data_IF_908959952955
#
_entry.id   IF_908959952955
#
_cell.length_a   1.000
_cell.length_b   1.000
_cell.length_c   1.000
_cell.angle_alpha   90.00
_cell.angle_beta   90.00
_cell.angle_gamma   90.00
#
_symmetry.space_group_name_H-M   'P 1'
#
loop_
_entity.id
_entity.type
_entity.pdbx_description
1 polymer ?
#
# COMPACT_ATOMS: atom_id res chain seq x y z
N UNK A 1 -22.91 20.28 18.30
CA UNK A 1 -22.53 20.48 17.57
C UNK A 1 -22.50 19.75 16.96
N UNK A 2 -21.96 19.66 16.17
CA UNK A 2 -21.96 19.31 15.84
C UNK A 2 -20.98 19.09 15.75
N UNK A 3 -20.71 18.38 15.13
CA UNK A 3 -19.18 17.90 14.79
C UNK A 3 -19.00 17.63 13.75
N UNK A 4 -17.80 18.13 13.83
CA UNK A 4 -17.66 17.42 11.87
C UNK A 4 -17.52 15.98 12.01
N UNK A 5 -18.31 15.40 11.23
CA UNK A 5 -18.06 14.26 10.50
C UNK A 5 -16.99 13.73 10.27
N UNK A 6 -16.46 13.02 10.92
CA UNK A 6 -15.02 12.51 11.12
C UNK A 6 -14.83 11.39 9.68
N UNK A 7 -14.08 11.41 8.97
CA UNK A 7 -13.90 11.07 7.90
C UNK A 7 -13.62 9.31 8.24
N UNK A 8 -14.60 8.98 7.87
CA UNK A 8 -14.36 7.34 8.68
C UNK A 8 -14.08 6.26 7.51
N UNK A 9 -13.28 6.80 6.33
CA UNK A 9 -12.51 5.73 4.93
C UNK A 9 -11.46 6.59 4.38
N UNK A 10 -10.36 6.03 4.10
CA UNK A 10 -10.03 6.67 2.44
C UNK A 10 -9.80 5.97 1.70
N UNK A 11 -9.49 6.85 0.07
CA UNK A 11 -9.96 6.11 -0.84
C UNK A 11 -8.79 6.06 -1.66
N UNK A 12 -8.16 4.99 -2.10
CA UNK A 12 -7.27 5.21 -3.06
C UNK A 12 -7.41 4.53 -4.57
N UNK A 13 -7.38 5.24 -5.66
CA UNK A 13 -7.35 4.48 -6.76
C UNK A 13 -5.94 4.14 -7.59
N UNK A 14 -5.62 3.38 -8.06
CA UNK A 14 -4.58 2.59 -8.69
C UNK A 14 -4.80 1.45 -9.53
N UNK A 15 -3.68 0.60 -9.25
CA UNK A 15 -3.20 -0.56 -10.37
C UNK A 15 -3.03 -1.64 -9.16
N UNK A 16 -3.23 -2.65 -9.64
CA UNK A 16 -2.44 -3.78 -8.83
C UNK A 16 -1.15 -4.45 -9.28
N UNK A 17 -0.29 -4.32 -8.39
CA UNK A 17 1.08 -5.11 -9.16
C UNK A 17 1.16 -6.74 -8.49
N UNK A 18 0.48 -6.99 -7.26
CA UNK A 18 0.84 -8.10 -6.88
C UNK A 18 -0.13 -8.21 -6.03
N UNK A 19 -0.72 -9.23 -5.65
CA UNK A 19 -1.11 -9.67 -3.96
C UNK A 19 -2.61 -9.90 -4.14
N UNK A 20 -3.23 -9.87 -5.27
CA UNK A 20 -5.08 -10.74 -5.38
C UNK A 20 -5.28 -11.03 -6.60
N UNK A 21 -5.80 -12.39 -6.31
CA UNK A 21 -6.54 -13.57 -7.35
C UNK A 21 -7.28 -12.82 -8.66
N UNK A 22 -5.93 -11.88 -9.07
CA UNK A 22 -6.87 -11.15 -10.53
C UNK A 22 -5.72 -10.82 -11.47
N UNK A 23 -5.97 -10.43 -12.32
CA UNK A 23 -4.71 -9.74 -13.40
C UNK A 23 -3.74 -8.96 -12.77
N UNK A 24 -2.72 -9.05 -12.82
CA UNK A 24 -1.46 -7.67 -12.37
C UNK A 24 -1.59 -6.69 -13.33
N UNK A 25 -1.77 -5.70 -12.88
CA UNK A 25 -2.20 -4.30 -13.87
C UNK A 25 -3.63 -3.96 -13.97
N UNK A 26 -4.41 -4.85 -13.01
CA UNK A 26 -5.92 -4.08 -13.40
C UNK A 26 -6.06 -2.98 -12.28
N UNK A 27 -6.89 -2.20 -12.97
CA UNK A 27 -7.32 -1.04 -11.81
C UNK A 27 -8.25 -1.32 -10.94
N UNK A 28 -7.83 -1.34 -10.17
CA UNK A 28 -8.82 -1.44 -8.30
C UNK A 28 -9.26 0.49 -7.68
N UNK A 29 -10.19 0.05 -6.99
CA UNK A 29 -10.26 1.01 -6.06
C UNK A 29 -9.91 0.44 -4.36
N UNK A 30 -8.93 1.18 -3.59
CA UNK A 30 -8.67 0.48 -2.08
C UNK A 30 -9.58 1.27 -1.29
N UNK A 31 -9.85 1.13 -0.58
CA UNK A 31 -10.51 1.58 0.33
C UNK A 31 -10.20 1.11 2.09
N UNK A 32 -9.96 2.09 2.73
CA UNK A 32 -9.60 1.48 4.20
C UNK A 32 -10.40 2.55 5.42
N UNK A 33 -10.83 1.26 6.27
CA UNK A 33 -11.93 2.05 6.60
C UNK A 33 -11.19 1.56 8.40
N UNK A 34 -12.20 1.63 9.66
CA UNK A 34 -11.75 0.77 10.74
C UNK A 34 -12.03 -0.14 10.75
N UNK A 35 -13.09 -0.47 9.96
CA UNK A 35 -13.08 -2.10 9.91
C UNK A 35 -12.25 -3.41 9.44
N UNK A 36 -11.73 -2.25 8.00
CA UNK A 36 -10.77 -3.22 7.08
C UNK A 36 -10.18 -2.52 6.13
N UNK A 37 -9.73 -3.18 5.33
CA UNK A 37 -9.89 -2.97 3.83
C UNK A 37 -10.33 -3.88 2.67
N UNK A 38 -10.97 -3.24 1.88
CA UNK A 38 -11.56 -3.26 0.96
C UNK A 38 -11.05 -3.35 -0.35
N UNK A 39 -10.79 -3.93 -1.59
CA UNK A 39 -10.13 -3.72 -3.12
C UNK A 39 -10.73 -4.01 -3.82
N UNK A 40 -11.70 -3.17 -4.59
CA UNK A 40 -13.16 -3.80 -5.53
C UNK A 40 -11.87 -3.06 -6.70
N UNK A 41 -12.70 -3.84 -7.77
CA UNK A 41 -12.04 -4.57 -8.69
C UNK A 41 -13.15 -4.54 -9.82
N UNK A 42 -13.48 -3.05 -10.58
CA UNK A 42 -14.41 -2.66 -11.10
C UNK A 42 -14.64 -3.20 -12.58
N UNK A 43 -13.76 -3.83 -13.16
CA UNK A 43 -13.53 -4.26 -14.16
C UNK A 43 -14.14 -6.51 -14.29
N UNK A 44 -14.13 -6.90 -13.07
CA UNK A 44 -14.31 -7.73 -12.75
C UNK A 44 -15.62 -8.02 -11.84
N UNK A 45 -16.24 -7.05 -11.51
CA UNK A 45 -16.95 -6.94 -10.15
C UNK A 45 -16.79 -7.57 -9.10
N UNK A 46 -15.47 -8.04 -8.58
CA UNK A 46 -14.97 -8.30 -7.46
C UNK A 46 -14.56 -7.57 -6.16
N UNK A 47 -15.30 -7.83 -5.38
CA UNK A 47 -14.23 -7.21 -4.03
C UNK A 47 -13.42 -8.36 -2.95
N UNK A 48 -12.50 -7.79 -2.99
CA UNK A 48 -11.69 -8.52 -1.51
C UNK A 48 -11.51 -7.82 -0.49
N UNK A 49 -11.86 -8.01 0.44
CA UNK A 49 -12.06 -7.56 1.66
C UNK A 49 -10.78 -8.14 3.18
N UNK A 50 -10.42 -7.61 3.54
CA UNK A 50 -9.29 -7.84 5.00
C UNK A 50 -9.57 -7.16 6.12
N UNK A 51 -10.20 -7.93 7.24
CA UNK A 51 -10.33 -7.72 8.27
C UNK A 51 -8.89 -6.29 9.20
N UNK A 52 -9.16 -5.27 9.73
CA UNK A 52 -8.01 -4.60 10.28
C UNK A 52 -7.27 -5.26 10.87
N UNK A 53 -7.54 -6.28 11.61
CA UNK A 53 -7.52 -7.19 12.76
C UNK A 53 -6.02 -7.98 12.21
N UNK A 54 -6.02 -8.23 10.90
CA UNK A 54 -4.97 -9.16 10.21
C UNK A 54 -4.26 -7.95 9.37
N UNK A 55 -4.53 -6.78 9.10
CA UNK A 55 -3.89 -5.87 8.47
C UNK A 55 -2.86 -5.54 9.54
N UNK A 56 -1.25 -5.93 8.86
CA UNK A 56 0.23 -5.57 10.41
C UNK A 56 0.79 -4.59 9.47
N UNK A 57 0.69 -3.82 8.14
CA UNK A 57 1.36 -2.97 7.71
C UNK A 57 0.35 -1.98 6.65
N UNK A 58 0.38 -0.92 6.27
CA UNK A 58 0.31 0.00 5.41
C UNK A 58 1.61 0.94 4.99
N UNK A 59 1.99 0.61 4.08
CA UNK A 59 3.14 1.84 3.89
C UNK A 59 3.08 2.06 2.36
N UNK A 60 3.74 3.48 2.24
CA UNK A 60 3.28 3.85 0.76
C UNK A 60 5.25 4.70 0.75
N UNK A 61 5.30 4.67 -1.36
CA UNK A 61 7.05 4.37 -1.44
C UNK A 61 6.43 5.57 -2.48
N UNK A 62 7.64 6.47 -2.87
CA UNK A 62 7.79 6.87 -4.47
C UNK A 62 8.52 5.71 -4.88
N UNK A 63 8.77 5.81 -6.32
CA UNK A 63 9.53 5.55 -7.04
C UNK A 63 10.73 5.26 -6.83
N UNK A 64 11.65 6.05 -6.10
CA UNK A 64 12.86 6.53 -5.81
C UNK A 64 13.28 5.30 -4.88
N UNK A 65 12.76 5.18 -3.93
CA UNK A 65 12.37 4.40 -2.63
C UNK A 65 12.34 3.27 -3.09
N UNK A 66 11.41 3.07 -3.74
CA UNK A 66 10.91 1.72 -4.06
C UNK A 66 12.12 1.23 -5.27
N UNK A 67 12.56 1.92 -5.31
CA UNK A 67 13.45 1.24 -6.20
C UNK A 67 14.73 0.87 -5.68
N UNK A 68 15.19 1.46 -4.49
CA UNK A 68 16.25 1.50 -2.97
C UNK A 68 16.17 0.36 -2.67
N UNK A 69 14.45 0.09 -2.60
CA UNK A 69 14.09 -0.58 -1.63
C UNK A 69 14.03 -2.54 -2.58
N UNK A 70 14.04 -2.38 -3.96
CA UNK A 70 14.28 -3.90 -4.92
C UNK A 70 16.15 -3.89 -4.96
N UNK A 71 16.59 -3.03 -5.37
CA UNK A 71 17.92 -3.07 -5.55
C UNK A 71 19.20 -3.42 -4.21
N UNK A 72 18.33 -2.43 -3.39
CA UNK A 72 19.46 -3.19 -1.75
C UNK A 72 18.44 -3.69 -1.20
N UNK A 73 17.82 -4.88 -1.06
CA UNK A 73 16.82 -5.64 -0.29
C UNK A 73 16.88 -5.74 1.06
N UNK A 74 16.49 -4.15 0.90
CA UNK A 74 16.31 -3.39 2.60
C UNK A 74 15.25 -4.73 3.14
N UNK A 75 16.40 -4.53 4.52
CA UNK A 75 15.78 -6.11 5.62
C UNK A 75 14.84 -5.41 6.15
N UNK A 76 13.41 -6.89 6.06
CA UNK A 76 12.30 -6.64 7.15
C UNK A 76 10.94 -6.38 5.66
N UNK A 77 11.66 -6.12 4.65
CA UNK A 77 10.68 -6.10 2.96
C UNK A 77 10.26 -7.42 2.96
N UNK A 78 9.20 -7.76 3.22
CA UNK A 78 8.72 -9.13 1.77
C UNK A 78 8.31 -8.44 0.90
N UNK A 79 8.78 -8.29 -0.40
CA UNK A 79 8.57 -8.48 -1.83
C UNK A 79 8.64 -9.38 -2.31
N UNK A 80 7.07 -10.01 -2.77
CA UNK A 80 7.32 -11.05 -3.52
C UNK A 80 8.35 -11.27 -5.07
N UNK A 81 8.61 -12.92 -5.41
CA UNK A 81 9.61 -12.60 -6.48
C UNK A 81 9.15 -11.66 -8.07
N UNK A 82 7.52 -12.22 -8.03
CA UNK A 82 6.47 -11.38 -9.12
C UNK A 82 6.99 -9.94 -9.44
N UNK A 83 6.46 -9.80 -7.44
CA UNK A 83 6.72 -8.01 -8.05
C UNK A 83 8.17 -7.22 -8.11
N UNK A 84 9.26 -7.64 -7.56
CA UNK A 84 10.49 -7.70 -8.22
C UNK A 84 10.82 -7.18 -9.11
N UNK A 85 10.51 -8.56 -10.20
CA UNK A 85 10.05 -8.44 -11.42
C UNK A 85 9.40 -7.35 -12.22
N UNK A 86 8.26 -7.13 -11.77
CA UNK A 86 7.42 -6.32 -12.55
C UNK A 86 7.61 -5.05 -11.83
N UNK A 87 8.06 -4.64 -10.91
CA UNK A 87 8.52 -3.15 -10.19
C UNK A 87 9.45 -2.66 -10.93
N UNK A 88 10.78 -3.68 -10.92
CA UNK A 88 11.82 -3.84 -11.71
C UNK A 88 11.90 -3.15 -12.93
N UNK A 89 11.20 -4.05 -13.86
CA UNK A 89 10.96 -3.83 -15.08
C UNK A 89 10.29 -2.21 -15.52
N UNK A 90 9.16 -1.82 -14.44
CA UNK A 90 8.69 -0.70 -14.53
C UNK A 90 9.64 0.34 -14.37
N UNK A 91 10.84 0.36 -13.58
CA UNK A 91 11.21 1.64 -13.31
C UNK A 91 12.75 1.47 -14.36
N UNK A 92 13.23 0.38 -14.71
CA UNK A 92 14.11 0.40 -15.32
C UNK A 92 13.80 0.46 -16.53
N UNK A 93 12.52 0.06 -16.98
CA UNK A 93 12.38 0.65 -18.93
C UNK A 93 12.22 1.96 -18.92
N UNK A 94 12.18 3.21 -17.81
CA UNK A 94 11.81 4.45 -18.18
C UNK A 94 12.84 5.03 -18.41
N UNK A 95 12.78 6.16 -19.78
CA UNK A 95 13.52 6.90 -20.01
C UNK A 95 13.61 8.02 -18.48
N UNK A 96 14.96 7.76 -18.31
CA UNK A 96 15.52 8.93 -17.26
C UNK A 96 15.78 10.48 -18.01
N UNK A 97 14.48 11.14 -17.94
CA UNK A 97 14.77 12.31 -18.82
C UNK A 97 15.16 13.36 -17.19
N UNK A 98 16.11 14.78 -17.43
CA UNK A 98 16.29 15.69 -16.10
C UNK A 98 15.09 15.63 -15.61
N UNK A 99 14.55 16.04 -16.24
CA UNK A 99 13.10 16.87 -16.17
C UNK A 99 11.74 15.94 -15.80
N UNK A 100 11.99 15.08 -15.32
CA UNK A 100 10.61 13.64 -15.22
C UNK A 100 10.40 14.62 -13.96
N UNK A 101 9.32 14.46 -13.70
CA UNK A 101 9.32 14.57 -11.96
C UNK A 101 8.31 13.16 -11.77
N UNK A 102 8.79 12.47 -10.77
CA UNK A 102 8.48 11.58 -10.57
C UNK A 102 6.88 11.23 -10.34
N UNK A 103 6.22 10.24 -10.78
CA UNK A 103 4.28 10.73 -10.68
C UNK A 103 4.10 9.25 -10.18
N UNK A 104 4.89 8.30 -9.91
CA UNK A 104 4.50 6.73 -9.66
C UNK A 104 4.60 6.51 -7.97
N UNK A 105 3.57 6.15 -7.19
CA UNK A 105 3.88 6.04 -6.16
C UNK A 105 3.22 4.34 -5.85
N UNK A 106 3.81 3.90 -4.99
CA UNK A 106 3.40 2.55 -4.29
C UNK A 106 3.07 2.33 -3.13
N UNK A 107 1.96 1.51 -3.01
CA UNK A 107 1.58 1.26 -1.43
C UNK A 107 1.51 -0.09 -1.20
N UNK A 108 2.35 -0.32 -0.09
CA UNK A 108 2.42 -1.87 0.56
C UNK A 108 1.68 -2.17 1.15
N UNK A 109 0.51 -3.69 1.05
CA UNK A 109 -0.44 -3.95 2.46
C UNK A 109 -0.20 -5.13 2.59
N UNK A 110 0.56 -5.03 3.82
CA UNK A 110 0.43 -6.52 4.60
C UNK A 110 -0.11 -6.75 5.47
N UNK A 111 -0.30 -8.29 5.20
CA UNK A 111 -1.41 -8.82 6.08
C UNK A 111 -1.28 -10.34 6.38
N UNK A 112 -1.55 -10.63 7.25
CA UNK A 112 -1.29 -12.14 8.12
C UNK A 112 -3.29 -12.93 7.50
N UNK A 113 -2.53 -13.94 7.07
CA UNK A 113 -3.78 -15.30 6.25
C UNK A 113 -3.32 -16.54 6.31
N UNK A 114 -2.87 -17.12 7.34
CA UNK A 114 -1.87 -18.76 7.03
C UNK A 114 -0.39 -18.04 6.70
N UNK A 115 -0.46 -16.90 6.83
CA UNK A 115 1.36 -16.31 6.98
C UNK A 115 1.11 -15.26 6.38
N UNK A 116 2.13 -14.38 6.28
CA UNK A 116 2.56 -12.96 6.14
C UNK A 116 2.15 -12.81 4.52
N UNK A 117 1.12 -11.87 4.33
CA UNK A 117 0.97 -11.95 2.30
C UNK A 117 1.14 -10.22 2.51
N UNK A 118 1.09 -9.56 0.84
CA UNK A 118 1.54 -8.61 1.00
C UNK A 118 0.96 -8.24 -0.49
N UNK A 119 -0.14 -7.20 -0.92
CA UNK A 119 -0.55 -6.73 -1.90
C UNK A 119 0.18 -5.59 -2.19
N UNK A 120 0.34 -5.06 -3.39
CA UNK A 120 1.33 -4.12 -4.28
C UNK A 120 0.45 -3.30 -4.91
N UNK A 121 -0.11 -2.11 -4.88
CA UNK A 121 -0.65 -0.56 -6.06
C UNK A 121 0.27 -0.40 -6.04
N UNK A 122 0.09 0.30 -7.45
CA UNK A 122 0.63 1.49 -7.68
C UNK A 122 -0.57 2.99 -8.19
N UNK A 123 0.21 3.72 -7.98
CA UNK A 123 -0.95 4.90 -7.60
C UNK A 123 -0.15 5.83 -8.51
N UNK A 124 -1.01 7.28 -8.74
CA UNK A 124 -0.43 8.79 -9.24
C UNK A 124 -0.58 9.39 -8.24
N UNK A 125 -1.24 9.31 -7.23
CA UNK A 125 -1.92 10.10 -6.47
C UNK A 125 -0.95 9.91 -4.89
N UNK A 126 0.11 10.58 -4.99
CA UNK A 126 0.96 10.76 -4.26
C UNK A 126 0.43 11.17 -2.33
N UNK A 127 -0.80 11.85 -2.35
CA UNK A 127 -1.62 12.36 -1.54
C UNK A 127 -2.18 11.33 -1.03
N UNK A 128 -3.15 10.88 -1.98
CA UNK A 128 -3.81 9.67 -1.26
C UNK A 128 -3.21 8.59 -0.60
N UNK A 129 -1.57 8.63 -1.26
CA UNK A 129 -1.29 7.28 -0.71
C UNK A 129 -0.44 7.30 0.68
N UNK A 130 0.25 8.59 1.01
CA UNK A 130 0.54 9.32 1.61
C UNK A 130 -0.95 9.38 2.90
N UNK A 131 -2.06 9.87 2.61
CA UNK A 131 -2.62 9.89 3.87
C UNK A 131 -3.51 8.50 4.21
N UNK A 132 -3.80 7.58 3.53
CA UNK A 132 -3.53 6.23 3.52
C UNK A 132 -3.00 5.46 4.54
N UNK A 133 -1.80 5.61 4.15
CA UNK A 133 -0.61 5.51 4.89
C UNK A 133 -0.65 6.13 6.64
N UNK A 134 -1.39 6.52 6.75
CA UNK A 134 -1.36 8.19 8.14
C UNK A 134 -2.47 7.41 9.03
N UNK A 135 -3.46 7.09 7.83
CA UNK A 135 -5.14 6.76 8.40
C UNK A 135 -4.63 5.23 9.31
N UNK A 136 -3.85 4.63 8.59
CA UNK A 136 -3.37 3.13 9.29
C UNK A 136 -2.83 2.84 10.50
N UNK A 137 -1.84 3.85 10.74
CA UNK A 137 -0.92 4.57 11.94
C UNK A 137 -2.42 4.38 12.76
N UNK A 138 -3.15 5.77 12.21
CA UNK A 138 -4.17 5.59 13.60
C UNK A 138 -4.82 5.16 14.11
N UNK A 139 -5.43 4.14 13.07
CA UNK A 139 -6.24 2.83 13.25
C UNK A 139 -5.55 2.43 14.01
N UNK A 140 -4.35 1.37 14.11
CA UNK A 140 -3.75 0.53 14.76
C UNK A 140 -2.37 1.47 14.94
N UNK A 141 -2.61 2.02 16.05
CA UNK A 141 -1.34 2.74 17.27
C UNK A 141 -0.03 1.60 16.89
N UNK A 142 0.77 2.12 16.54
CA UNK A 142 2.46 0.81 16.50
C UNK A 142 1.98 0.19 17.43
N UNK A 143 2.74 -0.97 18.06
CA UNK A 143 3.68 -1.58 19.20
C UNK A 143 4.59 -0.83 19.79
N UNK A 144 5.42 -0.09 18.65
CA UNK A 144 6.12 1.04 19.11
C UNK A 144 6.07 1.97 19.76
N UNK A 145 5.04 2.17 20.09
CA UNK A 145 4.74 3.30 21.26
C UNK A 145 5.15 3.13 22.45
N UNK A 146 5.92 3.82 22.99
CA UNK A 146 7.29 4.31 23.88
C UNK A 146 6.49 3.81 24.87
N UNK A 147 6.85 2.57 25.63
CA UNK A 147 6.59 1.89 27.14
C UNK A 147 7.04 2.44 28.23
N UNK A 148 6.81 2.98 29.08
CA UNK A 148 7.79 3.51 30.06
C UNK A 148 7.37 2.47 30.96
N UNK A 149 8.27 2.35 31.90
CA UNK A 149 8.58 1.21 32.80
C UNK A 149 8.92 1.72 34.12
N UNK A 150 8.21 1.84 35.24
CA UNK A 150 8.54 2.38 36.33
C UNK A 150 9.16 1.77 37.33
N UNK A 151 10.47 1.61 37.73
CA UNK A 151 11.17 1.51 38.19
C UNK A 151 10.92 0.91 40.01
#
# INVERSE_FOLDING_TARGET
MFGKKKITEKILLGNLIEGLPVQNGIDLMFKLKAEGATFFIPSEQKTFEINISKITKVQWYDEIAMEKIITQSAPGMIIGAIAFGTIGAMIGGRVKTKDKKVTTHFVLINYDSEGEKQIIIQTNDALGAMKISEYFSELKPNNNTPQTFTL
#
